data_IF_076790429058
#
_entry.id   IF_076790429058
#
_cell.length_a   1.000
_cell.length_b   1.000
_cell.length_c   1.000
_cell.angle_alpha   90.00
_cell.angle_beta   90.00
_cell.angle_gamma   90.00
#
_symmetry.space_group_name_H-M   'P 1'
#
loop_
_entity.id
_entity.type
_entity.pdbx_description
1 polymer ?
#
# COMPACT_ATOMS: atom_id res chain seq x y z
N UNK A 1 -10.94 -17.99 -2.61
CA UNK A 1 -11.49 -16.51 -1.39
C UNK A 1 -10.66 -16.54 -0.98
N UNK A 2 -9.54 -16.66 -0.34
CA UNK A 2 -8.05 -16.48 0.00
C UNK A 2 -7.77 -15.52 -0.44
N UNK A 3 -7.10 -15.25 -1.95
CA UNK A 3 -6.65 -14.37 -2.63
C UNK A 3 -7.70 -12.56 -2.72
N UNK A 4 -9.16 -13.21 -2.73
CA UNK A 4 -9.94 -12.16 -2.75
C UNK A 4 -9.91 -11.18 -1.54
N UNK A 5 -9.79 -12.20 -0.26
CA UNK A 5 -9.60 -11.65 1.31
C UNK A 5 -8.57 -10.85 0.81
N UNK A 6 -7.09 -11.30 0.45
CA UNK A 6 -5.79 -11.10 0.69
C UNK A 6 -6.32 -9.70 0.28
N UNK A 7 -6.40 -9.27 -1.06
CA UNK A 7 -6.71 -8.15 -1.85
C UNK A 7 -7.22 -7.11 -1.20
N UNK A 8 -8.25 -7.63 -0.53
CA UNK A 8 -9.23 -6.89 0.40
C UNK A 8 -8.98 -6.21 1.33
N UNK A 9 -8.42 -7.00 1.95
CA UNK A 9 -7.32 -6.87 3.40
C UNK A 9 -5.91 -5.67 2.82
N UNK A 10 -5.25 -5.90 2.15
CA UNK A 10 -4.57 -4.89 1.63
C UNK A 10 -4.81 -3.45 1.24
N UNK A 11 -5.59 -3.87 0.45
CA UNK A 11 -6.60 -2.31 0.30
C UNK A 11 -6.97 -1.77 1.15
N UNK A 12 -7.72 -2.07 2.11
CA UNK A 12 -8.28 -1.75 3.98
C UNK A 12 -6.89 -1.06 4.17
N UNK A 13 -6.12 -1.81 4.24
CA UNK A 13 -4.57 -1.61 5.31
C UNK A 13 -4.20 -0.19 4.67
N UNK A 14 -3.77 -0.27 3.09
CA UNK A 14 -3.78 0.54 2.48
C UNK A 14 -4.01 2.03 3.08
N UNK A 15 -5.27 2.29 2.96
CA UNK A 15 -6.50 3.26 3.12
C UNK A 15 -6.46 4.09 4.65
N UNK A 16 -5.87 2.90 5.53
CA UNK A 16 -5.75 3.12 6.93
C UNK A 16 -4.47 3.69 7.37
N UNK A 17 -3.54 3.53 6.78
CA UNK A 17 -2.38 3.83 6.18
C UNK A 17 -2.49 5.22 5.45
N UNK A 18 -3.01 5.60 5.05
CA UNK A 18 -3.35 6.99 4.33
C UNK A 18 -2.89 7.16 2.91
N UNK A 19 -2.54 5.84 2.30
CA UNK A 19 -2.76 5.91 1.20
C UNK A 19 -3.79 6.25 0.63
N UNK A 20 -3.46 7.12 -0.67
CA UNK A 20 -4.98 7.43 -1.69
C UNK A 20 -5.77 6.37 -1.52
N UNK A 21 -7.02 6.63 -1.37
CA UNK A 21 -8.63 5.64 -1.21
C UNK A 21 -8.50 5.45 -3.09
N UNK A 22 -7.68 5.87 -4.25
CA UNK A 22 -8.44 5.60 -5.66
C UNK A 22 -9.44 4.78 -5.53
N UNK A 23 -10.01 5.17 -6.40
CA UNK A 23 -11.49 4.56 -6.32
C UNK A 23 -11.09 3.39 -7.29
N UNK A 24 -9.79 3.21 -7.79
CA UNK A 24 -9.62 1.55 -8.75
C UNK A 24 -8.38 1.31 -7.84
N UNK A 25 -7.95 -0.16 -8.40
CA UNK A 25 -6.44 -1.03 -7.87
C UNK A 25 -5.13 -0.20 -7.85
N UNK A 26 -5.49 0.50 -9.66
CA UNK A 26 -4.43 1.12 -10.16
C UNK A 26 -3.49 2.21 -9.54
N UNK A 27 -4.49 2.93 -9.03
CA UNK A 27 -4.64 4.26 -8.36
C UNK A 27 -3.45 4.04 -6.86
N UNK A 28 -4.17 2.77 -6.35
CA UNK A 28 -3.56 2.86 -4.97
C UNK A 28 -2.19 1.81 -5.31
N UNK A 29 -1.89 1.08 -6.47
CA UNK A 29 -0.68 0.33 -6.45
C UNK A 29 0.43 1.62 -7.07
N UNK A 30 -0.18 2.40 -7.71
CA UNK A 30 0.66 3.48 -7.98
C UNK A 30 1.29 4.17 -6.72
N UNK A 31 0.48 5.01 -5.77
CA UNK A 31 1.12 5.00 -4.57
C UNK A 31 1.86 4.06 -3.96
N UNK A 32 1.99 3.40 -3.66
CA UNK A 32 2.38 2.36 -2.88
C UNK A 32 3.76 2.24 -3.61
N UNK A 33 3.63 2.14 -4.56
CA UNK A 33 5.08 2.31 -5.57
C UNK A 33 5.86 3.24 -5.76
N UNK A 34 5.78 4.20 -4.72
CA UNK A 34 6.27 5.20 -4.26
C UNK A 34 7.28 5.13 -2.82
N UNK A 35 6.45 4.35 -2.13
CA UNK A 35 6.86 4.31 -0.70
C UNK A 35 7.48 2.83 -0.50
N UNK A 36 7.16 1.84 -1.04
CA UNK A 36 6.86 0.02 -0.82
C UNK A 36 7.55 -0.45 -2.36
N UNK A 37 8.12 0.38 -3.20
CA UNK A 37 8.36 -0.67 -4.74
C UNK A 37 8.65 -2.06 -4.52
N UNK A 38 9.11 -2.43 -3.03
CA UNK A 38 9.84 -3.89 -3.40
C UNK A 38 8.84 -4.68 -3.24
N UNK A 39 8.05 -4.55 -2.58
CA UNK A 39 7.01 -5.42 -2.10
C UNK A 39 5.67 -5.00 -2.67
N UNK A 40 5.00 -3.57 -3.90
CA UNK A 40 4.04 -3.74 -4.47
C UNK A 40 3.79 -4.95 -5.43
N UNK A 41 4.57 -5.47 -5.92
CA UNK A 41 4.50 -6.19 -6.67
C UNK A 41 3.64 -7.90 -6.37
N UNK A 42 3.93 -7.82 -5.29
CA UNK A 42 3.51 -8.81 -4.52
C UNK A 42 1.70 -8.36 -4.34
N UNK A 43 1.67 -7.52 -4.35
CA UNK A 43 0.05 -7.15 -4.25
C UNK A 43 -0.46 -7.02 -5.75
N UNK A 44 -0.15 -6.62 -6.89
CA UNK A 44 -0.16 -7.13 -8.16
C UNK A 44 -0.08 -8.58 -8.55
N UNK A 45 0.78 -9.39 -8.22
CA UNK A 45 0.17 -10.61 -8.31
C UNK A 45 -1.05 -11.22 -7.53
N UNK A 46 -1.00 -10.84 -6.10
CA UNK A 46 -2.26 -11.37 -5.77
C UNK A 46 -3.37 -10.69 -6.59
N UNK A 47 -3.57 -9.60 -6.58
CA UNK A 47 -5.08 -8.64 -7.37
C UNK A 47 -5.26 -9.66 -9.04
N UNK A 48 -4.17 -9.73 -9.62
CA UNK A 48 -4.44 -11.01 -10.73
C UNK A 48 -4.61 -12.69 -10.50
N UNK A 49 -4.28 -13.29 -9.45
CA UNK A 49 -4.39 -14.87 -9.13
C UNK A 49 -5.65 -14.57 -8.82
N UNK A 50 -6.21 -13.68 -8.06
CA UNK A 50 -7.51 -13.52 -7.36
C UNK A 50 -8.94 -14.18 -8.20
N UNK A 51 -8.34 -13.85 -9.78
CA UNK A 51 -9.30 -13.76 -10.53
C UNK A 51 -9.76 -15.20 -11.44
N UNK A 52 -9.14 -16.29 -10.91
CA UNK A 52 -9.17 -17.86 -11.20
C UNK A 52 -8.50 -18.79 -11.67
N UNK A 53 -7.11 -17.88 -12.71
CA UNK A 53 -6.53 -18.87 -12.98
C UNK A 53 -5.18 -19.35 -13.00
N UNK A 54 -4.88 -18.65 -11.81
CA UNK A 54 -3.87 -19.03 -10.98
C UNK A 54 -3.65 -20.88 -10.33
N UNK A 55 -2.55 -21.62 -10.33
CA UNK A 55 -2.25 -23.02 -10.22
C UNK A 55 -2.26 -22.57 -8.62
N UNK A 56 -2.07 -23.78 -7.83
CA UNK A 56 -1.96 -23.56 -6.05
C UNK A 56 -0.73 -23.26 -5.60
N UNK A 57 -0.03 -23.00 -6.29
CA UNK A 57 1.76 -22.77 -6.31
C UNK A 57 1.86 -21.14 -6.31
N UNK A 58 0.83 -21.08 -7.37
CA UNK A 58 1.04 -19.13 -7.76
C UNK A 58 -0.20 -18.80 -6.48
N UNK A 59 -0.89 -19.57 -6.22
CA UNK A 59 -1.63 -18.52 -4.96
C UNK A 59 -0.47 -18.61 -3.94
N UNK A 60 0.36 -19.80 -3.46
CA UNK A 60 1.03 -19.50 -2.62
C UNK A 60 2.15 -18.84 -2.44
N UNK A 61 2.84 -18.70 -3.36
CA UNK A 61 3.41 -17.71 -3.63
C UNK A 61 2.97 -15.88 -3.89
N UNK A 62 1.67 -16.13 -4.50
CA UNK A 62 0.97 -14.56 -4.31
C UNK A 62 1.04 -14.33 -2.55
N UNK A 63 0.08 -14.85 -1.56
CA UNK A 63 0.22 -15.07 -0.20
C UNK A 63 1.43 -14.57 0.24
N UNK A 64 2.85 -15.43 -0.20
CA UNK A 64 3.88 -14.67 0.56
C UNK A 64 4.58 -13.74 0.21
N UNK A 65 3.73 -13.11 -0.79
CA UNK A 65 4.49 -11.34 -1.24
C UNK A 65 3.76 -10.79 -0.71
N UNK A 66 2.19 -10.84 -0.72
CA UNK A 66 1.64 -10.14 -0.06
C UNK A 66 1.61 -10.07 1.33
N UNK A 67 2.24 -11.08 1.92
CA UNK A 67 2.99 -10.99 3.33
C UNK A 67 4.07 -10.07 4.11
N UNK A 68 4.93 -9.76 2.59
CA UNK A 68 5.74 -8.85 2.93
C UNK A 68 5.52 -7.58 2.92
N UNK A 69 4.32 -7.30 1.70
CA UNK A 69 3.38 -5.84 1.68
C UNK A 69 2.90 -5.79 3.25
N UNK A 70 2.11 -6.34 3.62
CA UNK A 70 1.67 -5.91 4.76
C UNK A 70 2.46 -5.91 5.93
N UNK A 71 3.39 -6.93 6.18
CA UNK A 71 4.54 -6.51 7.15
C UNK A 71 4.96 -5.25 7.13
N UNK A 72 5.53 -4.52 5.83
CA UNK A 72 6.43 -3.21 5.29
C UNK A 72 4.90 -2.53 5.93
N UNK A 73 4.01 -2.50 5.36
CA UNK A 73 2.93 -1.33 5.66
C UNK A 73 2.27 -1.55 7.35
N UNK A 74 2.86 -2.59 7.64
CA UNK A 74 2.49 -2.40 9.19
C UNK A 74 4.11 -2.08 9.96
N UNK A 75 5.20 -2.08 9.51
CA UNK A 75 6.41 -1.28 10.11
C UNK A 75 6.30 -0.04 9.90
N UNK A 76 5.87 0.37 8.58
CA UNK A 76 5.40 1.60 8.10
C UNK A 76 4.46 2.60 8.88
N UNK A 77 4.74 2.55 10.06
CA UNK A 77 3.52 3.48 10.72
C UNK A 77 3.91 5.21 10.42
N UNK A 78 3.04 5.82 10.46
CA UNK A 78 3.00 7.58 9.44
C UNK A 78 4.86 7.75 9.35
N UNK A 79 5.50 7.35 8.82
CA UNK A 79 7.08 7.69 8.64
C UNK A 79 7.00 8.34 7.09
N UNK A 80 6.81 9.97 7.65
CA UNK A 80 7.04 10.97 6.39
C UNK A 80 6.12 11.92 6.66
N UNK A 81 5.10 12.45 7.51
CA UNK A 81 4.58 13.91 7.62
C UNK A 81 5.44 14.41 8.62
N UNK A 82 6.83 14.56 7.75
CA UNK A 82 8.13 15.44 7.93
C UNK A 82 8.74 16.32 7.00
N UNK A 83 8.18 16.19 6.10
CA UNK A 83 8.27 17.48 4.89
C UNK A 83 7.02 17.72 4.07
N UNK A 84 6.09 18.92 4.89
CA UNK A 84 5.69 20.01 4.54
C UNK A 84 4.91 20.77 5.39
N UNK A 85 5.20 20.88 6.91
CA UNK A 85 4.47 22.05 7.91
C UNK A 85 5.74 22.17 9.04
N UNK A 86 6.61 22.44 8.38
CA UNK A 86 7.61 23.49 9.02
C UNK A 86 7.45 24.72 7.65
N UNK A 87 7.46 26.00 8.07
CA UNK A 87 7.53 27.05 7.79
C UNK A 87 6.66 27.98 6.75
N UNK A 88 5.07 27.50 7.23
CA UNK A 88 4.75 28.99 6.77
C UNK A 88 4.08 29.30 7.94
N UNK A 89 4.32 30.28 9.27
CA UNK A 89 3.97 31.12 10.48
C UNK A 89 4.90 31.47 10.85
N UNK A 90 5.48 32.77 10.04
CA UNK A 90 6.10 33.42 10.87
C UNK A 90 5.18 34.86 10.21
N UNK A 91 3.96 34.86 11.17
CA UNK A 91 3.30 36.63 10.55
C UNK A 91 4.57 37.37 12.09
N UNK A 92 4.57 38.64 11.23
CA UNK A 92 4.25 39.66 12.08
C UNK A 92 5.42 39.95 13.31
N UNK A 93 6.11 41.16 12.99
CA UNK A 93 6.77 41.92 13.65
C UNK A 93 7.96 42.65 13.62
N UNK A 94 8.36 43.54 13.93
CA UNK A 94 8.10 44.55 13.96
C UNK A 94 9.21 46.18 13.68
N UNK A 95 9.16 46.82 13.49
CA UNK A 95 10.30 48.50 13.26
C UNK A 95 9.34 49.03 12.14
#
# INVERSE_FOLDING_TARGET
RSLTEADALLADLSRERGFPDGENFEDRTDALSVHHAAHVDGYRRVHTARNGDASTEDRREALIEARKLFDDLLAGGPSGREHSNRNLVKGRGTS
#
